data_IF_018123396023
#
_entry.id   IF_018123396023
#
_cell.length_a   1.000
_cell.length_b   1.000
_cell.length_c   1.000
_cell.angle_alpha   90.00
_cell.angle_beta   90.00
_cell.angle_gamma   90.00
#
_symmetry.space_group_name_H-M   'P 1'
#
loop_
_entity.id
_entity.type
_entity.pdbx_description
1 polymer ?
#
# COMPACT_ATOMS: atom_id res chain seq x y z
N UNK A 1 -10.69 9.89 -7.96
CA UNK A 1 -10.03 10.25 -6.60
C UNK A 1 -8.69 10.90 -6.74
N UNK A 2 -7.92 11.30 -6.27
CA UNK A 2 -6.83 12.21 -6.31
C UNK A 2 -6.11 11.90 -4.98
N UNK A 3 -4.96 11.01 -4.72
CA UNK A 3 -4.53 10.87 -3.29
C UNK A 3 -3.58 11.91 -3.10
N UNK A 4 -3.18 12.60 -4.00
CA UNK A 4 -1.92 13.97 -3.86
C UNK A 4 -2.56 14.81 -3.47
N UNK A 5 -3.55 14.88 -4.27
CA UNK A 5 -4.62 16.29 -3.91
C UNK A 5 -5.41 16.18 -2.36
N UNK A 6 -5.66 14.62 -1.87
CA UNK A 6 -5.98 14.84 -0.36
C UNK A 6 -5.10 14.95 0.58
N UNK A 7 -4.07 13.89 0.38
CA UNK A 7 -2.88 14.19 1.36
C UNK A 7 -1.19 14.51 1.17
N UNK A 8 -1.45 15.41 0.21
CA UNK A 8 -0.13 15.41 -0.24
C UNK A 8 0.86 14.56 -1.25
N UNK A 9 2.52 14.47 -1.31
CA UNK A 9 3.02 13.39 -1.26
C UNK A 9 3.51 13.15 -0.07
N UNK A 10 4.19 11.65 -0.26
CA UNK A 10 4.85 10.92 0.58
C UNK A 10 3.41 10.20 1.68
N UNK A 11 2.35 10.06 0.84
CA UNK A 11 1.27 8.74 1.72
C UNK A 11 1.66 7.43 1.34
N UNK A 12 1.10 6.67 2.47
CA UNK A 12 1.12 5.14 2.07
C UNK A 12 -0.29 4.50 2.77
N UNK A 13 -0.79 3.88 1.65
CA UNK A 13 -2.46 3.27 1.88
C UNK A 13 -2.41 1.80 1.71
N UNK A 14 -2.89 1.04 3.01
CA UNK A 14 -2.39 -0.46 3.31
C UNK A 14 -4.08 -0.57 3.47
N UNK A 15 -4.46 -2.08 2.57
CA UNK A 15 -5.92 -2.72 2.61
C UNK A 15 -5.29 -3.80 3.27
N UNK A 16 -5.84 -4.25 4.68
CA UNK A 16 -5.49 -5.91 5.00
C UNK A 16 -6.76 -6.30 5.41
N UNK A 17 -7.05 -7.65 5.49
CA UNK A 17 -8.15 -8.64 5.90
C UNK A 17 -8.05 -8.76 7.06
N UNK A 18 -8.23 -7.92 8.32
CA UNK A 18 -8.00 -7.57 9.80
C UNK A 18 -8.52 -6.88 10.45
N UNK A 19 -9.88 -7.15 11.27
CA UNK A 19 -9.99 -5.92 12.33
C UNK A 19 -9.31 -4.75 12.70
N UNK A 20 -9.94 -4.06 12.31
CA UNK A 20 -8.86 -2.62 12.79
C UNK A 20 -7.98 -2.13 13.76
N UNK A 21 -8.14 -2.79 14.99
CA UNK A 21 -7.59 -2.74 15.79
C UNK A 21 -6.09 -3.67 16.05
N UNK A 22 -6.50 -5.07 14.80
CA UNK A 22 -5.49 -5.88 14.61
C UNK A 22 -4.70 -5.14 13.68
N UNK A 23 -5.06 -5.13 12.79
CA UNK A 23 -4.42 -4.17 11.50
C UNK A 23 -3.36 -3.17 12.42
N UNK A 24 -4.26 -2.32 13.19
CA UNK A 24 -3.17 -1.56 13.77
C UNK A 24 -1.97 -1.84 14.64
N UNK A 25 -2.04 -2.75 15.30
CA UNK A 25 -0.89 -3.86 15.86
C UNK A 25 -0.04 -4.28 15.75
N UNK A 26 -0.25 -4.94 14.32
CA UNK A 26 0.38 -5.17 13.47
C UNK A 26 1.30 -4.47 12.86
N UNK A 27 0.90 -3.60 12.50
CA UNK A 27 1.77 -1.94 11.86
C UNK A 27 2.34 -1.55 12.92
N UNK A 28 2.47 -1.90 14.32
CA UNK A 28 3.39 -1.29 15.06
C UNK A 28 2.63 -0.21 15.91
N UNK A 29 1.27 0.10 15.83
CA UNK A 29 0.41 0.90 16.84
C UNK A 29 0.30 -0.01 18.21
N UNK A 30 0.57 0.25 19.12
CA UNK A 30 0.71 0.20 20.48
C UNK A 30 -0.48 0.47 21.20
N UNK A 31 -1.25 1.87 21.10
CA UNK A 31 -2.27 2.76 21.88
C UNK A 31 -2.92 3.12 20.91
N UNK A 32 -4.08 2.46 20.25
CA UNK A 32 -4.85 3.26 18.92
C UNK A 32 -5.74 3.65 19.90
N UNK A 33 -5.68 5.37 19.48
CA UNK A 33 -7.29 6.17 19.57
C UNK A 33 -7.98 6.53 18.94
N UNK A 34 -9.53 7.17 18.98
CA UNK A 34 -10.00 7.65 18.02
C UNK A 34 -9.29 9.08 17.89
N UNK A 35 -9.64 9.56 16.66
CA UNK A 35 -9.45 10.53 15.97
C UNK A 35 -10.25 11.46 15.48
N UNK A 36 -10.54 12.78 16.32
CA UNK A 36 -11.64 13.28 15.43
C UNK A 36 -11.43 14.41 14.55
N UNK A 37 -11.35 14.36 13.60
CA UNK A 37 -10.53 15.42 12.06
C UNK A 37 -11.20 15.63 11.21
N UNK A 38 -11.50 16.47 10.19
CA UNK A 38 -11.79 16.45 9.04
C UNK A 38 -10.40 16.19 8.19
N UNK A 39 -10.96 15.93 6.98
CA UNK A 39 -9.56 15.53 6.16
C UNK A 39 -8.28 16.15 6.25
N UNK A 40 -8.58 17.39 5.70
CA UNK A 40 -7.73 18.27 6.00
C UNK A 40 -6.43 18.27 7.45
N UNK A 41 -7.01 17.62 8.43
CA UNK A 41 -6.79 17.48 9.60
C UNK A 41 -5.96 16.11 9.46
N UNK A 42 -6.29 15.40 8.57
CA UNK A 42 -5.70 13.90 8.86
C UNK A 42 -4.73 14.06 8.04
N UNK A 43 -4.35 14.44 6.64
CA UNK A 43 -3.19 14.84 6.24
C UNK A 43 -2.55 15.68 7.10
N UNK A 44 -2.63 16.91 7.81
CA UNK A 44 -1.81 17.22 8.67
C UNK A 44 -1.41 16.76 10.03
N UNK A 45 -1.91 15.57 10.63
CA UNK A 45 -1.91 14.64 11.16
C UNK A 45 -0.72 13.95 11.02
N UNK A 46 -0.19 13.28 9.84
CA UNK A 46 0.43 12.62 8.83
C UNK A 46 1.81 13.31 8.59
N UNK A 47 1.82 14.31 8.25
CA UNK A 47 2.89 15.21 7.88
C UNK A 47 3.59 16.50 9.37
N UNK A 48 3.26 15.69 10.67
CA UNK A 48 3.42 16.19 11.52
C UNK A 48 5.05 15.30 12.26
N UNK A 49 6.17 16.18 12.04
CA UNK A 49 7.75 15.02 12.74
C UNK A 49 7.80 14.48 14.27
N UNK A 50 7.25 13.31 14.33
CA UNK A 50 6.73 12.39 15.35
C UNK A 50 8.19 11.48 15.71
N UNK A 51 9.20 12.48 16.92
CA UNK A 51 10.63 12.17 17.17
C UNK A 51 10.55 10.20 17.37
N UNK A 52 11.07 9.96 16.05
CA UNK A 52 11.75 8.85 15.31
C UNK A 52 10.61 7.45 15.05
N UNK A 53 9.41 7.46 14.98
CA UNK A 53 8.18 6.59 14.84
C UNK A 53 7.50 7.18 13.11
N UNK A 54 6.95 6.13 13.02
CA UNK A 54 5.70 6.83 12.01
C UNK A 54 4.39 7.36 13.00
N UNK A 55 3.58 7.10 11.54
CA UNK A 55 2.11 7.69 12.63
C UNK A 55 1.36 6.64 11.77
N UNK A 56 0.08 5.69 11.95
CA UNK A 56 -0.42 4.84 11.19
C UNK A 56 -2.09 5.20 11.54
N UNK A 57 -2.95 5.34 11.14
CA UNK A 57 -4.18 6.17 10.97
C UNK A 57 -4.96 4.27 10.36
N UNK A 58 -6.02 4.19 11.06
CA UNK A 58 -6.92 2.79 10.19
C UNK A 58 -8.33 3.32 10.88
N UNK A 59 -9.06 2.81 9.52
CA UNK A 59 -10.59 2.18 9.83
C UNK A 59 -11.48 1.35 9.11
N UNK A 60 -12.50 0.52 9.44
CA UNK A 60 -13.04 -0.37 8.79
C UNK A 60 -13.60 0.12 7.85
N UNK A 61 -13.65 -0.63 5.82
CA UNK A 61 -13.96 -0.55 5.34
C UNK A 61 -15.05 -1.44 4.95
N UNK A 62 -15.94 -1.77 4.01
CA UNK A 62 -16.84 -2.97 3.67
C UNK A 62 -16.32 -4.37 3.72
N UNK A 63 -16.74 -5.71 3.86
CA UNK A 63 -16.11 -7.08 3.54
C UNK A 63 -15.64 -7.24 4.59
N UNK A 64 -15.05 -6.38 5.98
CA UNK A 64 -13.99 -7.13 6.98
C UNK A 64 -12.90 -6.31 6.62
N UNK A 65 -12.60 -5.45 5.78
CA UNK A 65 -11.43 -4.96 5.42
C UNK A 65 -10.86 -3.52 6.49
N UNK A 66 -9.53 -3.60 6.69
CA UNK A 66 -9.57 -2.90 7.58
C UNK A 66 -8.54 -1.95 6.69
N UNK A 67 -9.01 -0.22 6.01
CA UNK A 67 -8.06 0.65 5.06
C UNK A 67 -6.94 1.48 6.28
N UNK A 68 -5.56 1.44 6.14
CA UNK A 68 -4.89 2.01 6.99
C UNK A 68 -3.66 2.98 6.17
N UNK A 69 -3.64 4.51 6.90
CA UNK A 69 -3.12 5.39 6.21
C UNK A 69 -1.86 6.11 7.49
N UNK A 70 -0.97 6.34 6.38
CA UNK A 70 0.58 6.55 6.60
C UNK A 70 0.98 7.81 6.08
N UNK A 71 1.64 8.20 6.58
CA UNK A 71 2.81 9.91 5.61
C UNK A 71 3.96 9.31 6.49
N UNK A 72 4.62 9.72 5.48
CA UNK A 72 6.52 9.28 5.06
C UNK A 72 7.20 8.07 5.95
N UNK A 73 6.41 7.27 6.70
CA UNK A 73 6.85 5.82 6.78
C UNK A 73 7.26 4.73 6.50
N UNK A 74 5.97 4.54 5.53
CA UNK A 74 5.43 3.77 4.42
C UNK A 74 5.45 2.12 5.63
N UNK A 75 5.58 2.01 6.50
CA UNK A 75 5.44 1.22 7.12
C UNK A 75 4.59 -0.29 6.64
N UNK A 76 3.32 0.14 6.09
CA UNK A 76 2.27 -1.27 5.56
C UNK A 76 3.02 -1.52 4.24
N UNK A 77 3.99 -0.91 3.41
CA UNK A 77 4.78 -1.31 2.26
C UNK A 77 6.20 -1.93 2.64
N UNK A 78 6.30 -2.30 4.18
CA UNK A 78 7.20 -3.16 4.59
C UNK A 78 6.77 -5.06 4.52
N UNK A 79 7.56 -5.78 3.98
CA UNK A 79 7.89 -6.97 3.68
C UNK A 79 7.17 -7.68 4.56
N UNK A 80 7.78 -7.66 5.92
CA UNK A 80 7.37 -8.11 7.14
C UNK A 80 6.34 -8.13 7.50
N UNK A 81 5.53 -6.42 7.25
CA UNK A 81 4.36 -6.18 7.88
C UNK A 81 3.47 -7.10 6.73
N UNK A 82 3.79 -6.59 5.47
CA UNK A 82 2.53 -7.58 4.60
C UNK A 82 2.72 -9.50 4.81
N UNK A 83 3.57 -9.74 4.60
CA UNK A 83 3.21 -10.99 5.70
C UNK A 83 2.42 -11.48 6.65
N UNK A 84 2.97 -10.57 7.88
CA UNK A 84 2.53 -10.45 9.19
C UNK A 84 0.84 -10.09 8.59
N UNK A 85 0.01 -9.67 8.00
CA UNK A 85 -1.01 -9.29 7.71
C UNK A 85 -1.42 -9.95 7.16
N UNK A 86 -1.16 -11.03 6.41
CA UNK A 86 -1.49 -12.28 5.36
C UNK A 86 -1.17 -13.50 6.18
N UNK A 87 -0.31 -13.91 7.21
CA UNK A 87 0.00 -14.68 7.84
C UNK A 87 -1.15 -15.82 8.01
N UNK A 88 -2.51 -15.07 8.87
CA UNK A 88 -3.94 -16.30 8.67
C UNK A 88 -4.37 -16.59 7.07
N UNK A 89 -3.91 -16.13 5.95
CA UNK A 89 -4.05 -16.06 4.78
C UNK A 89 -4.85 -15.03 3.99
N UNK A 90 -5.23 -14.96 3.24
CA UNK A 90 -6.27 -13.80 2.31
C UNK A 90 -4.77 -12.86 1.76
N UNK A 91 -5.28 -11.74 1.52
CA UNK A 91 -5.02 -10.99 0.34
C UNK A 91 -4.24 -9.58 1.34
N UNK A 92 -2.43 -9.12 1.48
CA UNK A 92 -3.16 -7.08 1.43
C UNK A 92 -2.26 -6.51 0.45
N UNK A 93 -2.53 -5.26 0.23
CA UNK A 93 -2.08 -4.53 -1.16
C UNK A 93 -1.52 -3.09 0.03
N UNK A 94 -0.38 -2.62 -0.27
CA UNK A 94 -0.16 -1.71 0.44
C UNK A 94 0.38 -0.83 -0.64
N UNK A 95 -0.30 0.48 -1.34
CA UNK A 95 0.22 1.48 -2.06
C UNK A 95 0.95 2.69 -1.76
N UNK A 96 2.26 3.10 -1.88
CA UNK A 96 2.71 4.09 -1.79
C UNK A 96 3.40 5.54 -2.49
N UNK A 97 3.14 6.56 -2.42
CA UNK A 97 3.72 8.15 -3.20
C UNK A 97 4.98 8.47 -2.50
N UNK A 98 6.23 7.70 -3.30
CA UNK A 98 7.46 8.66 -3.14
C UNK A 98 7.90 9.71 -4.02
N UNK A 99 8.16 10.71 -4.03
CA UNK A 99 8.70 11.69 -5.02
C UNK A 99 8.82 11.44 -6.51
N UNK A 100 9.22 10.37 -6.44
CA UNK A 100 9.23 9.85 -8.30
C UNK A 100 8.46 8.80 -8.49
N UNK A 101 8.29 8.12 -7.54
CA UNK A 101 7.08 6.62 -7.56
C UNK A 101 6.18 6.34 -7.26
N UNK A 102 5.32 5.60 -7.58
CA UNK A 102 3.74 5.04 -7.28
C UNK A 102 3.99 3.82 -7.14
N UNK A 103 4.18 3.13 -6.26
CA UNK A 103 3.95 1.36 -5.96
C UNK A 103 3.20 0.64 -5.37
N UNK A 104 2.83 -0.34 -5.66
CA UNK A 104 1.84 -1.09 -4.61
C UNK A 104 2.76 -2.32 -4.62
N UNK A 105 2.86 -2.93 -3.40
CA UNK A 105 3.30 -4.21 -2.66
C UNK A 105 2.32 -4.96 -2.50
N UNK A 106 2.00 -6.29 -3.41
CA UNK A 106 0.85 -7.30 -2.72
C UNK A 106 1.51 -8.26 -1.90
N UNK A 107 1.09 -8.88 -1.01
CA UNK A 107 1.32 -10.18 -0.30
C UNK A 107 -0.31 -11.14 -0.60
N UNK A 108 0.35 -11.83 -0.50
CA UNK A 108 -0.80 -13.00 -0.12
C UNK A 108 -1.02 -14.45 0.66
N UNK A 109 -1.31 -14.97 1.59
CA UNK A 109 -0.72 -15.90 2.26
C UNK A 109 0.21 -16.18 3.31
N UNK A 110 1.08 -15.27 3.34
CA UNK A 110 2.32 -15.06 4.14
C UNK A 110 3.43 -14.42 3.47
N UNK A 111 3.06 -14.72 1.80
CA UNK A 111 4.25 -14.20 1.08
C UNK A 111 3.71 -13.11 -0.06
N UNK A 112 4.85 -12.20 0.19
CA UNK A 112 5.24 -11.35 -0.84
C UNK A 112 5.01 -11.50 -2.35
N UNK A 113 3.98 -11.47 -3.24
CA UNK A 113 3.76 -11.98 -4.38
C UNK A 113 5.11 -10.91 -5.51
N UNK A 114 4.53 -10.15 -5.05
CA UNK A 114 5.28 -8.80 -6.70
C UNK A 114 5.18 -7.28 -5.83
N UNK A 115 5.31 -6.69 -7.16
CA UNK A 115 4.95 -4.99 -6.45
C UNK A 115 4.54 -4.28 -7.99
N UNK A 116 3.34 -3.92 -7.89
CA UNK A 116 2.92 -3.21 -8.91
C UNK A 116 2.92 -1.63 -9.25
N UNK A 117 3.87 -1.37 -10.07
CA UNK A 117 4.19 0.04 -10.35
C UNK A 117 3.17 0.81 -11.12
N UNK A 118 2.20 1.47 -10.15
CA UNK A 118 1.12 1.97 -10.58
C UNK A 118 1.15 3.20 -11.97
N UNK A 119 2.22 3.96 -12.33
CA UNK A 119 2.41 4.82 -13.13
C UNK A 119 2.26 4.05 -14.94
N UNK A 120 3.17 2.87 -14.72
CA UNK A 120 2.94 2.10 -16.04
C UNK A 120 2.32 0.95 -16.32
N UNK A 121 1.67 0.45 -14.94
CA UNK A 121 0.83 -0.81 -14.83
C UNK A 121 1.29 -2.16 -14.77
N UNK A 122 2.80 -1.75 -14.15
CA UNK A 122 3.34 -2.89 -14.71
C UNK A 122 3.63 -4.13 -12.91
N UNK A 123 3.43 -5.39 -13.10
CA UNK A 123 3.82 -5.87 -12.06
C UNK A 123 5.09 -6.97 -12.20
N UNK A 124 5.89 -6.69 -10.98
CA UNK A 124 7.22 -7.43 -11.18
C UNK A 124 7.55 -7.91 -9.93
N UNK A 125 7.98 -9.21 -10.21
CA UNK A 125 8.06 -10.26 -9.04
C UNK A 125 9.43 -10.26 -7.66
N UNK A 126 9.32 -10.66 -6.76
CA UNK A 126 10.52 -10.18 -5.55
C UNK A 126 11.89 -10.57 -6.58
N UNK A 127 12.10 -11.82 -7.63
CA UNK A 127 13.33 -12.09 -8.04
C UNK A 127 13.24 -11.70 -9.55
N UNK A 128 12.76 -10.67 -10.09
CA UNK A 128 12.41 -10.34 -11.56
C UNK A 128 11.97 -11.32 -12.59
N UNK A 129 10.60 -12.54 -11.81
CA UNK A 129 10.00 -13.05 -12.95
C UNK A 129 8.44 -13.50 -11.89
N UNK A 130 7.23 -13.18 -12.15
CA UNK A 130 6.39 -13.29 -11.91
C UNK A 130 5.85 -14.63 -11.98
N UNK A 131 5.20 -15.04 -11.05
CA UNK A 131 4.33 -16.48 -11.07
C UNK A 131 2.83 -16.14 -11.60
N UNK A 132 2.62 -15.81 -13.19
CA UNK A 132 1.90 -15.45 -13.37
C UNK A 132 0.01 -16.99 -13.42
N UNK A 133 0.87 -18.18 -12.79
CA UNK A 133 -0.18 -19.09 -12.69
C UNK A 133 -1.11 -18.88 -11.08
N UNK A 134 -0.04 -18.35 -10.84
CA UNK A 134 -0.72 -17.46 -8.65
C UNK A 134 -1.78 -16.93 -9.40
N UNK A 135 -3.50 -17.59 -8.67
CA UNK A 135 -4.85 -16.87 -8.80
C UNK A 135 -4.45 -15.29 -8.82
N UNK A 136 -4.14 -14.87 -7.60
CA UNK A 136 -4.03 -13.44 -7.60
C UNK A 136 -3.37 -12.87 -8.73
N UNK A 137 -2.57 -13.40 -9.18
CA UNK A 137 -1.85 -12.83 -10.24
C UNK A 137 -2.20 -12.95 -11.44
N UNK A 138 -2.60 -13.64 -11.59
CA UNK A 138 -3.76 -14.10 -12.81
C UNK A 138 -4.84 -13.12 -12.87
N UNK A 139 -5.87 -12.97 -11.65
CA UNK A 139 -7.17 -11.72 -11.24
C UNK A 139 -6.42 -10.40 -12.05
N UNK A 140 -5.04 -10.29 -11.77
CA UNK A 140 -4.47 -8.59 -11.87
C UNK A 140 -4.49 -8.66 -13.47
N UNK A 141 -3.64 -9.81 -14.31
CA UNK A 141 -3.39 -9.55 -15.48
C UNK A 141 -4.73 -10.03 -16.29
N UNK A 142 -5.69 -10.23 -15.81
CA UNK A 142 -7.31 -10.18 -16.24
C UNK A 142 -7.59 -9.38 -16.38
N UNK A 143 -7.50 -8.45 -15.82
CA UNK A 143 -7.74 -6.39 -15.92
C UNK A 143 -6.88 -6.31 -16.55
N UNK A 144 -6.13 -6.47 -17.09
CA UNK A 144 -4.76 -6.13 -18.31
C UNK A 144 -3.52 -5.47 -17.41
N UNK A 145 -3.28 -5.51 -15.85
CA UNK A 145 -2.45 -4.88 -15.37
C UNK A 145 -0.97 -6.29 -15.88
N UNK A 146 0.39 -5.68 -16.78
CA UNK A 146 1.45 -6.39 -17.63
C UNK A 146 1.91 -7.13 -16.41
N UNK A 147 2.39 -8.68 -16.38
CA UNK A 147 3.35 -8.72 -15.51
C UNK A 147 4.10 -9.92 -16.76
N UNK A 148 4.63 -9.72 -17.45
CA UNK A 148 5.49 -9.57 -18.98
C UNK A 148 6.35 -8.97 -19.04
N UNK A 149 7.88 -8.99 -20.03
CA UNK A 149 8.80 -7.92 -19.91
C UNK A 149 8.87 -7.15 -21.29
N UNK A 150 7.53 -7.20 -21.88
CA UNK A 150 6.75 -5.80 -22.77
C UNK A 150 6.80 -4.70 -21.85
N UNK A 151 6.08 -4.71 -20.80
CA UNK A 151 5.58 -3.46 -19.96
C UNK A 151 4.87 -2.41 -20.16
N UNK A 152 4.17 -3.40 -20.92
CA UNK A 152 2.95 -2.55 -21.45
C UNK A 152 1.37 -2.83 -20.92
N UNK A 153 0.53 -2.23 -20.13
CA UNK A 153 -0.59 -2.27 -19.57
C UNK A 153 -1.72 -2.74 -20.30
N UNK A 154 -2.66 -3.44 -20.55
CA UNK A 154 -3.56 -3.52 -21.11
C UNK A 154 -5.23 -3.34 -20.78
N UNK A 155 -6.55 -3.75 -21.91
CA UNK A 155 -7.58 -3.61 -21.09
C UNK A 155 -8.25 -2.50 -20.11
N UNK A 156 -8.81 -2.65 -19.21
CA UNK A 156 -9.02 -1.48 -17.60
C UNK A 156 -7.86 -0.57 -17.37
N UNK A 157 -6.78 -1.76 -16.61
CA UNK A 157 -5.40 -1.00 -16.36
C UNK A 157 -4.77 -0.22 -17.37
N UNK A 158 -4.70 -0.56 -18.97
CA UNK A 158 -4.25 0.40 -19.65
C UNK A 158 -5.42 1.32 -20.54
N UNK A 159 -6.12 2.29 -19.73
CA UNK A 159 -7.24 3.19 -19.80
C UNK A 159 -6.86 3.90 -18.36
N UNK A 160 -6.46 3.61 -17.26
CA UNK A 160 -6.52 4.16 -16.17
C UNK A 160 -5.43 4.94 -15.98
N UNK A 161 -5.83 6.50 -14.87
CA UNK A 161 -4.51 6.78 -14.61
C UNK A 161 -3.81 5.90 -13.49
N UNK A 162 -2.88 6.64 -12.88
CA UNK A 162 -1.81 5.56 -11.64
C UNK A 162 -3.09 5.45 -10.39
N UNK A 163 -4.01 6.25 -9.98
CA UNK A 163 -4.57 6.24 -8.62
C UNK A 163 -5.93 5.76 -9.26
N UNK A 164 -6.75 5.51 -10.22
CA UNK A 164 -7.72 4.25 -11.01
C UNK A 164 -6.90 2.93 -11.16
N UNK A 165 -5.75 2.93 -11.26
CA UNK A 165 -4.95 1.67 -11.59
C UNK A 165 -5.14 1.25 -10.38
N UNK A 166 -4.89 1.97 -8.72
CA UNK A 166 -4.69 1.43 -7.58
C UNK A 166 -6.13 0.88 -7.28
N UNK A 167 -7.27 1.75 -7.72
CA UNK A 167 -8.62 1.24 -7.20
C UNK A 167 -9.14 0.39 -8.29
N UNK A 168 -8.68 0.00 -9.06
CA UNK A 168 -9.09 -1.35 -9.90
C UNK A 168 -7.98 -2.59 -9.19
N UNK A 169 -6.93 -2.50 -8.64
CA UNK A 169 -6.27 -3.29 -8.22
C UNK A 169 -6.98 -3.77 -6.74
N UNK A 170 -7.02 -2.81 -5.70
CA UNK A 170 -8.07 -3.21 -4.87
C UNK A 170 -9.40 -3.64 -4.92
N UNK A 171 -10.23 -3.03 -6.11
CA UNK A 171 -11.34 -3.67 -6.17
C UNK A 171 -11.24 -5.24 -6.80
N UNK A 172 -10.32 -5.86 -7.44
CA UNK A 172 -9.59 -6.96 -8.50
C UNK A 172 -9.53 -8.07 -6.89
N UNK A 173 -8.60 -7.16 -6.11
CA UNK A 173 -8.11 -8.19 -5.59
C UNK A 173 -8.82 -8.58 -3.62
N UNK A 174 -10.04 -7.38 -3.87
CA UNK A 174 -10.19 -7.82 -1.99
C UNK A 174 -12.07 -6.95 -2.78
N UNK A 175 -12.24 -6.91 -3.68
CA UNK A 175 -14.35 -6.84 -4.09
C UNK A 175 -14.50 -5.56 -3.59
N UNK A 176 -13.40 -4.60 -2.95
CA UNK A 176 -13.69 -3.25 -2.42
C UNK A 176 -13.45 -2.08 -3.45
N UNK A 177 -14.24 -1.45 -3.83
CA UNK A 177 -14.59 -0.05 -4.75
C UNK A 177 -14.36 0.56 -3.59
N UNK A 178 -12.98 1.25 -3.55
CA UNK A 178 -12.54 2.35 -2.88
C UNK A 178 -12.96 3.66 -3.16
N UNK A 179 -13.44 4.72 -2.69
CA UNK A 179 -14.27 6.00 -2.89
C UNK A 179 -13.42 6.71 -2.08
N UNK A 180 -13.49 8.21 -2.35
CA UNK A 180 -12.86 9.70 -1.42
C UNK A 180 -14.02 9.61 -0.75
N UNK A 181 -14.72 8.68 -0.13
CA UNK A 181 -15.40 8.79 0.98
C UNK A 181 -15.15 7.98 2.03
N UNK A 182 -14.60 6.60 1.43
CA UNK A 182 -13.55 6.00 2.06
C UNK A 182 -12.71 6.57 3.11
N UNK A 183 -12.36 7.45 2.37
CA UNK A 183 -10.82 8.19 3.29
C UNK A 183 -11.15 9.21 3.58
N UNK A 184 -12.31 9.89 3.80
CA UNK A 184 -12.97 10.81 4.68
C UNK A 184 -13.71 9.87 5.74
N UNK A 185 -13.33 10.99 7.10
CA UNK A 185 -14.67 10.49 8.45
C UNK A 185 -13.50 10.18 9.47
N UNK A 186 -13.65 9.53 10.64
CA UNK A 186 -13.68 9.66 11.90
C UNK A 186 -12.12 8.01 11.59
N UNK A 187 -11.25 8.56 12.08
CA UNK A 187 -9.90 8.07 11.67
C UNK A 187 -9.60 7.28 13.52
N UNK A 188 -8.89 6.12 13.23
CA UNK A 188 -8.29 5.70 14.90
C UNK A 188 -6.83 5.23 14.42
N UNK A 189 -5.69 5.97 15.53
CA UNK A 189 -4.79 5.81 15.18
C UNK A 189 -4.21 6.04 16.41
N UNK A 190 -2.71 5.88 16.18
CA UNK A 190 -1.65 5.82 17.00
C UNK A 190 -0.30 6.05 16.08
N UNK A 191 0.85 6.58 17.74
CA UNK A 191 2.36 6.22 16.77
C UNK A 191 2.76 5.20 16.26
N UNK A 192 3.33 4.39 15.85
CA UNK A 192 4.24 3.08 15.30
C UNK A 192 5.01 3.61 15.91
N UNK A 193 6.13 2.11 16.36
CA UNK A 193 6.96 1.84 16.88
C UNK A 193 8.10 2.21 15.67
N UNK A 194 9.42 2.59 15.99
CA UNK A 194 10.42 3.20 15.18
C UNK A 194 10.46 1.68 14.70
N UNK A 195 10.44 1.50 12.81
CA UNK A 195 11.12 0.36 12.82
C UNK A 195 12.78 0.69 13.04
N UNK A 196 12.92 -0.95 13.22
CA UNK A 196 14.28 -1.54 13.69
C UNK A 196 14.91 -1.28 12.72
N UNK A 197 15.66 -0.04 12.83
CA UNK A 197 16.77 0.52 11.67
C UNK A 197 16.92 -0.05 10.19
N UNK A 198 16.32 0.17 9.50
CA UNK A 198 16.18 -0.68 7.82
C UNK A 198 17.86 -0.26 7.57
N UNK A 199 18.45 -1.15 7.28
CA UNK A 199 19.49 -1.29 6.82
C UNK A 199 19.72 -0.50 5.26
N UNK A 200 20.38 0.57 5.28
CA UNK A 200 19.77 1.12 3.93
C UNK A 200 20.28 0.93 2.92
N UNK A 201 19.55 0.94 1.90
CA UNK A 201 19.36 0.36 0.76
C UNK A 201 20.58 0.83 0.00
N UNK A 202 21.64 -0.51 -0.37
CA UNK A 202 22.90 -0.41 -1.13
C UNK A 202 22.03 0.37 -2.21
N UNK A 203 21.92 2.02 -2.63
CA UNK A 203 22.03 2.30 -3.70
C UNK A 203 23.75 1.67 -4.48
N UNK A 204 23.66 0.90 -5.56
CA UNK A 204 24.15 0.55 -5.97
C UNK A 204 25.01 1.68 -6.61
N UNK A 205 26.17 1.99 -6.11
CA UNK A 205 27.02 2.93 -7.22
C UNK A 205 27.91 1.84 -8.00
N UNK A 206 27.27 1.98 -8.88
CA UNK A 206 27.78 1.80 -10.78
C UNK A 206 29.11 2.52 -10.82
N UNK A 207 29.79 2.18 -10.34
CA UNK A 207 31.22 3.24 -10.67
C UNK A 207 32.08 1.93 -11.88
N UNK A 208 31.17 2.36 -13.11
CA UNK A 208 32.11 2.07 -14.26
C UNK A 208 33.22 2.54 -14.74
N UNK A 209 34.32 2.59 -14.29
CA UNK A 209 35.48 3.35 -14.78
C UNK A 209 35.57 2.77 -16.19
N UNK A 210 36.22 3.67 -16.96
CA UNK A 210 37.01 3.40 -18.67
C UNK A 210 37.45 4.44 -18.39
#
# INVERSE_FOLDING_TARGET
MDLDEMFGEGWCLTLAPHPLTETLRLMGVTDPAPRTGSPGRTADALQQPRGGGGFVLGRDVPGGWTLALEGDSWIGSDDDVLRALTADGGTALSAYRDPDTRTATLAHDGAVLGRLELSGGYFGGPSGSVDTAHPVVASLTAVGFDASDDCEPTGEAGTEEPDGRLVLAVRVLTGVTLTAADLEGPWTGGPSRPALARNPRTVGESTARR
#
